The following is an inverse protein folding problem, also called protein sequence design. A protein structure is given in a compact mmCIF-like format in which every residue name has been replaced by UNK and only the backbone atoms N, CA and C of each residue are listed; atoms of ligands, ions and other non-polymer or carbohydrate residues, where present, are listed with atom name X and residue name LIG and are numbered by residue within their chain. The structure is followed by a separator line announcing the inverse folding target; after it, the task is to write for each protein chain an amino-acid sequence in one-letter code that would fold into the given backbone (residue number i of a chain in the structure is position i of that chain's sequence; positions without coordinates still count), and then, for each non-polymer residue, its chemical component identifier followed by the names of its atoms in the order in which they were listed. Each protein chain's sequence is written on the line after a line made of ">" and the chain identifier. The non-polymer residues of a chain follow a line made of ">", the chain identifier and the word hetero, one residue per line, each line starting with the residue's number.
data_IF_299620578460
#
_entry.id   IF_299620578460
#
_cell.length_a   1.000
_cell.length_b   1.000
_cell.length_c   1.000
_cell.angle_alpha   90.00
_cell.angle_beta   90.00
_cell.angle_gamma   90.00
#
_symmetry.space_group_name_H-M   'P 1'
#
loop_
_entity.id
_entity.type
_entity.pdbx_description
1 polymer ?
#
# COMPACT_ATOMS: atom_id res chain seq x y z
N UNK A 1 11.02 -24.75 -23.68
CA UNK A 1 11.35 -23.83 -23.16
C UNK A 1 10.37 -22.25 -23.87
N UNK A 2 9.80 -21.57 -22.75
CA UNK A 2 9.00 -20.16 -23.19
C UNK A 2 9.55 -19.52 -22.40
N UNK A 3 10.13 -18.68 -23.55
CA UNK A 3 10.97 -17.11 -22.78
C UNK A 3 10.06 -16.38 -21.87
N UNK A 4 10.81 -15.62 -21.32
CA UNK A 4 9.93 -14.56 -20.28
C UNK A 4 10.93 -13.46 -19.74
N UNK A 5 10.74 -12.60 -19.54
CA UNK A 5 11.44 -11.06 -19.36
C UNK A 5 10.74 -10.60 -18.19
N UNK A 6 11.52 -10.22 -16.81
CA UNK A 6 11.61 -9.56 -15.94
C UNK A 6 12.20 -7.89 -15.71
N UNK A 7 11.16 -7.33 -14.95
CA UNK A 7 12.10 -6.10 -14.62
C UNK A 7 13.06 -6.20 -13.12
N UNK A 8 14.22 -5.77 -13.10
CA UNK A 8 14.68 -5.52 -12.50
C UNK A 8 15.82 -4.17 -12.20
N UNK A 9 15.73 -3.10 -11.34
CA UNK A 9 16.49 -2.24 -11.80
C UNK A 9 15.82 -1.13 -12.67
N UNK A 10 16.59 -1.30 -13.35
CA UNK A 10 16.21 -0.19 -14.65
C UNK A 10 16.47 -1.01 -15.88
N UNK A 11 16.37 -2.13 -15.71
CA UNK A 11 16.90 -3.14 -16.67
C UNK A 11 15.94 -4.58 -16.65
N UNK A 12 16.18 -5.11 -17.64
CA UNK A 12 15.74 -6.47 -17.66
C UNK A 12 15.64 -7.49 -17.51
N UNK A 13 15.74 -8.97 -17.19
CA UNK A 13 16.20 -10.10 -16.93
C UNK A 13 15.03 -10.91 -17.56
N UNK A 14 16.10 -11.70 -18.64
CA UNK A 14 15.52 -12.31 -20.03
C UNK A 14 15.83 -13.65 -18.78
N UNK A 15 14.98 -14.78 -19.46
CA UNK A 15 14.63 -16.31 -18.63
C UNK A 15 14.23 -17.34 -19.89
N UNK A 16 14.22 -18.33 -19.69
CA UNK A 16 13.27 -19.27 -20.19
C UNK A 16 12.64 -20.53 -19.04
N UNK A 17 11.59 -20.88 -18.77
CA UNK A 17 11.04 -22.16 -18.01
C UNK A 17 10.61 -23.12 -19.70
N UNK A 18 10.38 -24.45 -18.81
CA UNK A 18 9.74 -25.47 -19.82
C UNK A 18 7.82 -24.85 -19.46
N UNK A 19 7.23 -25.16 -20.86
CA UNK A 19 6.01 -24.58 -20.88
C UNK A 19 5.04 -25.43 -20.28
N UNK A 20 5.58 -26.78 -19.86
CA UNK A 20 4.75 -27.58 -19.39
C UNK A 20 4.47 -27.32 -17.08
N UNK A 21 6.08 -26.52 -17.25
CA UNK A 21 5.71 -26.51 -15.77
C UNK A 21 5.37 -24.62 -15.64
N UNK A 22 4.86 -24.19 -16.40
CA UNK A 22 4.30 -22.72 -16.15
C UNK A 22 2.65 -23.09 -16.17
N UNK A 23 2.44 -22.74 -14.76
CA UNK A 23 1.04 -23.00 -14.46
C UNK A 23 0.40 -21.25 -15.21
N UNK A 24 0.89 -20.11 -15.07
CA UNK A 24 0.95 -18.78 -15.32
C UNK A 24 1.67 -17.68 -15.21
N UNK A 25 1.43 -16.78 -15.91
CA UNK A 25 1.91 -15.34 -15.37
C UNK A 25 0.91 -14.69 -14.84
N UNK A 26 0.83 -14.08 -14.16
CA UNK A 26 0.27 -13.48 -13.18
C UNK A 26 0.51 -12.06 -13.39
N UNK A 27 -0.40 -11.38 -14.07
CA UNK A 27 -0.35 -9.95 -14.20
C UNK A 27 -1.49 -9.50 -14.60
N UNK A 28 -1.76 -7.95 -14.43
CA UNK A 28 -3.04 -7.02 -14.11
C UNK A 28 -3.92 -7.24 -15.11
N UNK A 29 -5.16 -7.77 -14.85
CA UNK A 29 -6.35 -7.85 -16.32
C UNK A 29 -6.31 -6.85 -17.28
N UNK A 30 -6.58 -7.56 -18.46
CA UNK A 30 -7.09 -6.32 -19.24
C UNK A 30 -8.48 -5.45 -18.75
N UNK A 31 -8.02 -4.18 -19.08
CA UNK A 31 -8.83 -2.77 -18.38
C UNK A 31 -9.47 -1.85 -19.58
N UNK A 32 -10.18 -2.28 -20.43
CA UNK A 32 -10.75 -1.76 -21.92
C UNK A 32 -11.64 -0.76 -21.15
N UNK A 33 -11.25 0.57 -21.18
CA UNK A 33 -12.21 1.66 -21.12
C UNK A 33 -12.34 2.51 -22.29
N UNK A 34 -13.89 2.60 -22.64
CA UNK A 34 -14.97 3.35 -23.66
C UNK A 34 -14.43 4.90 -22.85
N UNK A 35 -13.64 5.13 -21.90
CA UNK A 35 -13.78 6.94 -21.89
C UNK A 35 -12.56 7.36 -21.00
N UNK A 36 -12.61 8.87 -21.33
CA UNK A 36 -11.30 9.60 -20.78
C UNK A 36 -11.16 10.06 -18.96
N UNK A 37 -10.15 9.98 -18.69
CA UNK A 37 -10.08 10.34 -17.34
C UNK A 37 -11.24 11.42 -16.98
N UNK A 38 -11.09 12.26 -17.49
CA UNK A 38 -11.95 13.28 -17.35
C UNK A 38 -13.81 12.50 -17.14
N UNK A 39 -14.03 12.24 -18.26
CA UNK A 39 -15.07 11.46 -18.30
C UNK A 39 -15.28 10.68 -16.99
N UNK A 40 -14.11 10.13 -16.58
CA UNK A 40 -14.39 8.87 -15.47
C UNK A 40 -14.55 9.69 -14.36
N UNK A 41 -13.80 10.91 -13.90
CA UNK A 41 -13.77 11.72 -12.79
C UNK A 41 -15.10 12.56 -12.65
N UNK A 42 -15.48 13.17 -13.75
CA UNK A 42 -16.78 13.64 -13.71
C UNK A 42 -18.05 12.96 -13.51
N UNK A 43 -17.83 11.19 -14.11
CA UNK A 43 -19.31 11.22 -13.91
C UNK A 43 -19.20 10.63 -12.11
N UNK A 44 -18.18 10.08 -11.30
CA UNK A 44 -18.13 10.02 -10.29
C UNK A 44 -18.56 11.11 -9.39
N UNK A 45 -18.27 12.27 -9.88
CA UNK A 45 -18.04 13.35 -8.70
C UNK A 45 -19.96 13.80 -9.18
N UNK A 46 -20.69 13.64 -9.83
CA UNK A 46 -22.55 13.71 -10.40
C UNK A 46 -22.59 12.72 -9.58
N UNK A 47 -22.30 11.41 -9.65
CA UNK A 47 -23.20 10.47 -9.38
C UNK A 47 -22.67 9.69 -7.94
N UNK A 48 -22.34 10.36 -6.95
CA UNK A 48 -21.69 9.93 -5.65
C UNK A 48 -22.56 8.89 -5.14
N UNK A 49 -22.23 7.78 -4.47
CA UNK A 49 -21.95 6.69 -4.03
C UNK A 49 -22.72 6.77 -2.35
N UNK A 50 -24.25 6.89 -1.76
CA UNK A 50 -24.60 6.74 -0.78
C UNK A 50 -24.53 7.78 -0.07
N UNK A 51 -24.48 9.23 -0.93
CA UNK A 51 -24.09 10.33 -0.54
C UNK A 51 -24.97 11.68 -1.58
N UNK A 52 -25.19 12.28 -0.94
CA UNK A 52 -25.92 13.85 -1.51
C UNK A 52 -24.84 14.51 -2.81
N UNK A 53 -24.52 15.04 -3.54
CA UNK A 53 -23.49 15.91 -4.48
C UNK A 53 -22.61 16.94 -3.54
N UNK A 54 -21.36 16.57 -3.64
CA UNK A 54 -20.43 17.83 -2.83
C UNK A 54 -20.54 19.01 -2.95
N UNK A 55 -21.49 19.57 -3.99
CA UNK A 55 -21.81 20.79 -3.77
C UNK A 55 -23.28 21.06 -2.86
N UNK A 56 -23.90 19.98 -2.77
CA UNK A 56 -24.96 20.28 -1.82
C UNK A 56 -24.52 19.66 -0.17
N UNK A 57 -23.53 19.38 0.11
CA UNK A 57 -22.81 19.40 1.27
C UNK A 57 -22.36 19.93 2.13
N UNK A 58 -21.87 21.52 1.25
CA UNK A 58 -20.79 22.71 1.33
C UNK A 58 -21.91 23.91 1.39
N UNK A 59 -21.63 24.70 1.56
CA UNK A 59 -21.81 25.88 1.88
C UNK A 59 -21.30 27.15 2.44
N UNK A 60 -21.48 28.37 2.01
CA UNK A 60 -21.16 29.44 1.77
C UNK A 60 -20.53 29.98 3.71
N UNK A 61 -19.22 30.28 3.69
CA UNK A 61 -18.86 30.23 4.79
C UNK A 61 -18.42 29.07 5.71
N UNK A 62 -18.63 27.83 5.11
CA UNK A 62 -17.82 26.71 5.94
C UNK A 62 -16.13 26.55 5.35
N UNK A 63 -15.45 25.92 5.97
CA UNK A 63 -13.92 25.41 5.71
C UNK A 63 -13.66 24.23 5.87
N UNK A 64 -13.36 24.03 4.51
CA UNK A 64 -13.00 22.52 4.25
C UNK A 64 -11.59 22.01 3.91
N UNK A 65 -11.57 20.89 4.56
CA UNK A 65 -10.13 20.24 4.51
C UNK A 65 -9.73 19.34 3.32
N UNK A 66 -9.30 19.23 2.85
CA UNK A 66 -9.30 18.64 1.78
C UNK A 66 -8.20 17.84 1.67
N UNK A 67 -7.83 16.15 2.48
CA UNK A 67 -6.90 15.40 2.91
C UNK A 67 -6.10 14.49 1.42
N UNK A 68 -5.22 15.19 1.15
CA UNK A 68 -4.42 14.88 0.32
C UNK A 68 -3.24 13.80 0.76
N UNK A 69 -3.38 12.71 -0.72
CA UNK A 69 -1.85 11.92 -0.12
C UNK A 69 -0.21 12.65 -0.60
N UNK A 70 0.73 12.38 -0.03
CA UNK A 70 2.20 12.72 0.04
C UNK A 70 2.84 12.04 -1.30
N UNK A 71 4.35 12.49 -1.32
CA UNK A 71 4.42 12.33 -3.09
C UNK A 71 4.71 10.86 -3.45
N UNK A 72 4.78 10.32 -2.08
CA UNK A 72 5.59 8.92 -2.38
C UNK A 72 3.97 8.21 -3.06
N UNK A 73 2.88 8.59 -2.93
CA UNK A 73 1.75 8.58 -3.48
C UNK A 73 1.56 9.05 -4.91
N UNK A 74 1.84 10.28 -5.67
CA UNK A 74 2.25 10.88 -6.83
C UNK A 74 1.75 10.16 -7.64
N UNK A 75 2.04 8.57 -8.28
CA UNK A 75 1.19 8.21 -8.91
C UNK A 75 -0.29 8.19 -9.18
N UNK A 76 -0.67 8.57 -8.40
CA UNK A 76 -2.39 8.29 -8.41
C UNK A 76 -2.92 9.85 -8.95
N UNK A 77 -2.14 10.63 -9.76
CA UNK A 77 -2.61 11.84 -10.39
C UNK A 77 -3.75 12.50 -9.80
N UNK A 78 -2.96 12.97 -8.42
CA UNK A 78 -3.77 14.20 -7.71
C UNK A 78 -3.83 15.50 -8.36
N UNK A 79 -3.51 15.60 -8.88
CA UNK A 79 -3.16 17.30 -9.99
C UNK A 79 -4.21 16.64 -11.13
N UNK A 80 -4.75 15.90 -11.79
CA UNK A 80 -5.71 15.62 -12.55
C UNK A 80 -7.02 15.43 -12.26
N UNK A 81 -7.37 15.04 -10.92
CA UNK A 81 -8.23 14.97 -10.15
C UNK A 81 -9.41 16.42 -9.33
N UNK A 82 -8.29 16.60 -8.68
CA UNK A 82 -8.21 17.57 -7.51
C UNK A 82 -8.97 19.01 -8.34
N UNK A 83 -8.72 19.79 -9.16
CA UNK A 83 -9.42 20.19 -10.01
C UNK A 83 -11.34 20.75 -10.09
N UNK A 84 -11.54 19.40 -10.34
CA UNK A 84 -12.79 18.97 -10.61
C UNK A 84 -13.23 19.04 -9.42
N UNK A 85 -13.07 18.70 -8.10
CA UNK A 85 -13.08 18.48 -6.54
C UNK A 85 -13.76 20.13 -6.07
N UNK A 86 -12.30 20.55 -6.16
CA UNK A 86 -12.48 21.99 -5.80
C UNK A 86 -13.49 22.79 -6.47
N UNK A 87 -13.49 22.76 -8.18
CA UNK A 87 -14.60 23.05 -8.63
C UNK A 87 -16.88 22.57 -8.03
N UNK A 88 -16.14 21.37 -7.88
CA UNK A 88 -17.28 21.36 -7.18
C UNK A 88 -18.04 21.82 -5.33
N UNK A 89 -16.78 21.86 -5.03
CA UNK A 89 -17.04 22.70 -3.36
C UNK A 89 -17.34 24.35 -3.83
N UNK A 90 -16.56 24.81 -5.22
CA UNK A 90 -17.65 25.92 -4.85
C UNK A 90 -18.56 26.60 -5.62
N UNK A 91 -18.87 25.28 -6.06
CA UNK A 91 -20.56 25.11 -6.78
C UNK A 91 -21.42 25.20 -5.47
N UNK A 92 -20.92 25.15 -4.10
CA UNK A 92 -21.81 25.14 -2.75
C UNK A 92 -21.46 26.31 -2.36
N UNK A 93 -20.96 27.05 -2.82
CA UNK A 93 -20.49 29.10 -2.52
C UNK A 93 -19.49 29.14 -1.55
N UNK A 94 -18.36 27.45 -1.30
CA UNK A 94 -17.08 27.68 -0.45
C UNK A 94 -16.45 29.00 -1.32
N UNK A 95 -15.61 30.06 -0.60
CA UNK A 95 -14.43 30.53 -0.93
C UNK A 95 -13.10 29.92 -1.28
N UNK A 96 -12.51 30.56 -2.24
CA UNK A 96 -11.04 29.76 -2.24
C UNK A 96 -10.27 29.74 -0.69
N UNK A 97 -10.38 30.88 -0.58
CA UNK A 97 -9.95 31.21 1.28
C UNK A 97 -10.26 30.26 2.28
N UNK A 98 -11.44 29.72 2.12
CA UNK A 98 -12.11 28.66 3.00
C UNK A 98 -11.68 27.73 2.65
N UNK A 99 -10.62 26.81 1.81
CA UNK A 99 -10.31 25.70 1.75
C UNK A 99 -9.02 24.98 1.43
N UNK A 100 -8.83 24.25 2.77
CA UNK A 100 -7.10 24.05 2.97
C UNK A 100 -6.63 22.55 2.39
N UNK A 101 -5.46 22.51 1.94
CA UNK A 101 -5.28 21.44 1.92
C UNK A 101 -3.97 21.01 3.00
N UNK A 102 -4.70 19.14 3.07
CA UNK A 102 -3.51 18.68 4.69
C UNK A 102 -2.92 17.57 3.76
N UNK A 103 -1.76 17.48 3.55
CA UNK A 103 -0.99 16.47 3.23
C UNK A 103 -0.90 15.61 4.08
N UNK A 104 -1.16 14.02 3.80
CA UNK A 104 -1.29 13.13 4.70
C UNK A 104 -0.28 12.17 4.56
N UNK A 105 0.54 12.67 5.53
CA UNK A 105 2.43 12.34 5.54
C UNK A 105 2.62 11.31 6.25
N UNK A 106 1.00 10.79 7.54
CA UNK A 106 1.78 10.12 8.60
C UNK A 106 2.97 9.66 9.05
N UNK A 107 3.79 8.73 8.49
CA UNK A 107 4.86 9.19 9.39
C UNK A 107 6.03 9.45 8.61
N UNK A 108 5.89 9.97 7.68
CA UNK A 108 6.68 10.43 6.60
C UNK A 108 6.82 11.74 6.94
N UNK A 109 8.73 12.26 6.30
CA UNK A 109 8.89 13.71 6.22
C UNK A 109 7.85 14.39 5.27
N UNK A 110 8.28 15.71 6.05
CA UNK A 110 7.54 16.80 4.95
C UNK A 110 8.19 16.56 3.79
N UNK A 111 7.44 17.35 3.04
CA UNK A 111 7.11 17.70 1.22
C UNK A 111 7.96 19.37 1.42
N UNK A 112 8.29 18.87 -0.30
CA UNK A 112 9.50 20.30 -0.46
C UNK A 112 8.35 21.15 -1.36
N UNK A 113 8.20 22.31 -1.46
CA UNK A 113 7.33 23.30 -2.20
C UNK A 113 7.31 22.75 -3.77
N UNK A 114 7.94 21.86 -4.11
CA UNK A 114 8.40 21.00 -5.92
C UNK A 114 7.43 20.31 -5.92
N UNK A 115 7.34 19.13 -4.81
CA UNK A 115 6.82 18.15 -4.23
C UNK A 115 4.96 18.46 -4.28
N UNK A 116 4.49 19.32 -3.74
CA UNK A 116 3.52 19.94 -3.73
C UNK A 116 2.76 20.00 -4.66
N UNK A 117 3.38 20.81 -5.60
CA UNK A 117 3.29 21.45 -7.05
C UNK A 117 2.96 19.93 -8.20
N UNK A 118 4.32 18.81 -7.53
CA UNK A 118 3.71 17.58 -8.36
C UNK A 118 2.20 16.92 -8.33
N UNK A 119 1.89 17.40 -7.04
CA UNK A 119 0.75 16.35 -6.03
C UNK A 119 0.08 17.05 -6.74
N UNK A 120 -0.84 18.24 -6.31
CA UNK A 120 -1.68 19.17 -6.59
C UNK A 120 -1.88 19.90 -7.39
N UNK A 121 -0.92 20.10 -8.50
CA UNK A 121 -0.90 21.34 -9.85
C UNK A 121 -0.45 22.55 -9.14
N UNK A 122 0.36 23.26 -9.69
CA UNK A 122 1.09 24.90 -10.13
C UNK A 122 -0.05 25.24 -9.46
N UNK A 123 -1.37 25.71 -10.24
CA UNK A 123 -2.48 26.39 -10.08
C UNK A 123 -3.02 26.23 -8.89
N UNK A 124 -3.54 24.80 -8.22
CA UNK A 124 -4.11 25.23 -6.99
C UNK A 124 -3.01 25.43 -5.83
N UNK A 125 -1.86 25.41 -5.84
CA UNK A 125 -0.74 24.97 -4.88
C UNK A 125 -0.59 26.70 -4.81
N UNK A 126 -0.47 27.76 -5.93
CA UNK A 126 -0.39 29.27 -5.79
C UNK A 126 -1.59 29.99 -4.98
N UNK A 127 -3.10 29.37 -5.18
CA UNK A 127 -4.07 29.93 -4.92
C UNK A 127 -4.37 29.15 -4.00
N UNK A 128 -3.75 28.48 -3.11
CA UNK A 128 -4.38 27.44 -1.47
C UNK A 128 -3.29 27.17 -0.88
N UNK A 129 -4.19 27.55 0.67
CA UNK A 129 -2.93 26.83 1.61
C UNK A 129 -2.75 24.98 1.53
N UNK A 130 -0.82 24.58 1.58
CA UNK A 130 -1.30 23.38 1.76
C UNK A 130 -0.40 22.90 2.93
N UNK A 131 -0.48 22.01 3.66
CA UNK A 131 -0.19 22.02 5.17
C UNK A 131 0.39 20.71 4.89
N UNK A 132 1.37 20.09 5.41
CA UNK A 132 1.74 18.66 5.81
C UNK A 132 1.50 18.42 7.34
N UNK A 133 0.99 17.32 7.52
CA UNK A 133 0.78 16.81 8.50
C UNK A 133 2.16 16.40 8.81
N UNK A 134 2.45 16.36 10.70
CA UNK A 134 3.75 15.98 11.44
C UNK A 134 3.30 15.29 12.44
N UNK A 135 3.26 13.78 12.20
CA UNK A 135 2.86 12.79 13.17
C UNK A 135 3.14 12.74 14.78
N UNK A 136 4.46 13.80 15.09
CA UNK A 136 5.33 13.92 15.92
C UNK A 136 5.16 15.13 16.48
N UNK A 137 4.68 16.00 16.07
CA UNK A 137 4.03 17.30 16.93
C UNK A 137 3.26 17.25 17.14
N UNK A 138 3.83 17.56 18.29
CA UNK A 138 1.96 17.17 19.57
C UNK A 138 1.39 18.13 19.33
N UNK A 139 1.93 19.70 19.42
CA UNK A 139 0.78 20.80 19.41
C UNK A 139 -0.16 21.11 18.13
N UNK A 140 -0.24 20.02 17.35
CA UNK A 140 -1.08 19.90 16.30
C UNK A 140 -1.41 18.74 16.23
N UNK A 141 -1.86 17.95 17.22
CA UNK A 141 -2.68 16.57 17.33
C UNK A 141 -3.36 17.26 18.99
N UNK A 142 -4.85 16.61 18.47
CA UNK A 142 -5.86 16.51 19.76
C UNK A 142 -6.18 15.16 19.86
N UNK A 143 -6.59 14.65 20.99
CA UNK A 143 -6.83 13.25 21.57
C UNK A 143 -8.50 12.85 21.31
N UNK A 144 -8.54 12.33 20.98
CA UNK A 144 -10.32 11.85 20.17
C UNK A 144 -11.23 11.00 21.13
N UNK A 145 -10.06 10.41 21.97
CA UNK A 145 -10.31 8.88 22.82
C UNK A 145 -9.51 7.70 22.06
N UNK A 146 -10.15 6.07 22.46
CA UNK A 146 -9.68 5.08 22.31
C UNK A 146 -10.72 4.44 20.87
N UNK A 147 -10.13 3.43 20.43
CA UNK A 147 -10.93 2.67 19.59
C UNK A 147 -11.07 1.60 20.66
N UNK A 148 -12.46 0.35 20.36
CA UNK A 148 -12.27 -0.88 20.70
C UNK A 148 -11.43 -1.86 20.98
N UNK A 149 -9.78 -1.51 19.85
CA UNK A 149 -8.62 -1.97 19.36
C UNK A 149 -7.91 -1.42 20.63
N UNK A 150 -8.22 -0.76 21.35
CA UNK A 150 -7.54 0.35 22.22
C UNK A 150 -5.97 1.02 22.01
N UNK A 151 -6.63 1.48 20.60
CA UNK A 151 -5.84 2.07 19.88
C UNK A 151 -5.97 3.57 20.14
N UNK A 152 -5.04 4.48 21.07
CA UNK A 152 -5.30 5.63 21.23
C UNK A 152 -5.78 6.34 19.55
N UNK A 153 -6.72 7.55 19.96
CA UNK A 153 -6.96 7.97 18.35
C UNK A 153 -6.00 9.31 18.55
N UNK A 154 -5.19 10.14 18.03
CA UNK A 154 -4.82 11.74 18.44
C UNK A 154 -4.57 12.01 16.75
N UNK A 155 -5.52 12.69 15.95
CA UNK A 155 -5.46 13.36 15.38
C UNK A 155 -5.11 14.84 14.76
N UNK A 156 -4.52 15.70 13.83
CA UNK A 156 -4.17 17.10 13.16
C UNK A 156 -5.68 17.70 13.55
N UNK A 157 -5.38 18.53 14.38
CA UNK A 157 -5.88 19.74 14.76
C UNK A 157 -6.87 20.04 13.66
N UNK A 158 -6.27 20.33 12.52
CA UNK A 158 -6.57 21.14 11.50
C UNK A 158 -7.89 20.16 10.94
N UNK A 159 -8.03 18.89 10.93
CA UNK A 159 -8.72 18.50 10.13
C UNK A 159 -10.51 18.70 11.50
N UNK A 160 -10.63 18.82 12.36
CA UNK A 160 -11.21 19.01 13.46
C UNK A 160 -11.89 20.60 13.18
N UNK A 161 -11.34 21.23 13.13
CA UNK A 161 -11.46 22.82 12.86
C UNK A 161 -12.10 23.21 11.65
N UNK A 162 -12.46 22.25 10.74
CA UNK A 162 -13.28 22.83 9.48
C UNK A 162 -14.33 21.74 9.63
N UNK A 163 -15.38 22.54 9.18
CA UNK A 163 -16.48 22.07 8.86
C UNK A 163 -16.60 20.53 8.28
N UNK A 164 -16.00 20.43 7.00
CA UNK A 164 -15.78 19.16 5.91
C UNK A 164 -14.70 18.77 5.94
N UNK A 165 -14.61 17.65 5.86
CA UNK A 165 -13.34 16.55 5.65
C UNK A 165 -13.50 15.87 4.63
N UNK A 166 -12.92 16.22 3.44
CA UNK A 166 -12.72 15.75 2.07
C UNK A 166 -11.45 14.42 1.56
N UNK A 167 -11.62 13.42 1.98
CA UNK A 167 -10.55 11.99 1.47
C UNK A 167 -10.66 12.35 0.33
N UNK A 168 -9.29 12.63 -0.36
CA UNK A 168 -8.60 12.28 -1.76
C UNK A 168 -7.54 10.92 -1.67
N UNK A 169 -7.48 10.43 -2.57
CA UNK A 169 -6.42 9.30 -2.72
C UNK A 169 -6.88 7.90 -3.91
N UNK A 170 -6.23 6.75 -3.44
CA UNK A 170 -6.23 5.89 -4.68
C UNK A 170 -6.70 4.63 -3.74
N UNK A 171 -7.31 3.46 -4.13
CA UNK A 171 -7.23 2.49 -3.66
C UNK A 171 -6.46 1.12 -4.58
N UNK A 172 -6.27 0.83 -4.19
CA UNK A 172 -4.90 -0.19 -4.40
C UNK A 172 -5.28 -1.52 -3.20
N UNK A 173 -4.99 -2.72 -3.55
CA UNK A 173 -4.33 -4.05 -2.24
C UNK A 173 -3.33 -3.26 -1.58
N UNK A 174 -3.42 -3.62 -0.19
CA UNK A 174 -2.48 -3.08 0.70
C UNK A 174 -2.38 -4.16 1.53
N UNK A 175 -0.92 -4.83 1.60
CA UNK A 175 -0.70 -6.16 2.86
C UNK A 175 -1.14 -6.20 3.83
N UNK A 176 -1.59 -4.87 4.98
CA UNK A 176 -1.71 -4.74 5.97
C UNK A 176 -3.00 -4.88 6.19
N UNK A 177 -3.96 -4.31 5.44
CA UNK A 177 -5.77 -3.09 5.69
C UNK A 177 -6.23 -3.93 4.79
N UNK A 178 -6.00 -4.85 3.89
CA UNK A 178 -6.46 -5.05 2.68
C UNK A 178 -6.43 -4.49 1.65
N UNK A 179 -6.64 -2.92 1.16
CA UNK A 179 -7.10 -2.06 0.81
C UNK A 179 -6.45 -0.84 1.32
N UNK A 180 -5.47 0.11 0.47
CA UNK A 180 -5.73 1.60 0.56
C UNK A 180 -6.95 2.36 -0.02
N UNK A 181 -6.36 3.77 0.39
CA UNK A 181 -7.25 4.53 0.20
C UNK A 181 -8.53 4.77 1.53
N UNK A 182 -9.38 5.58 1.15
CA UNK A 182 -10.48 6.21 2.37
C UNK A 182 -9.82 5.84 3.63
N UNK A 183 -10.39 5.37 4.24
CA UNK A 183 -9.82 5.38 5.93
C UNK A 183 -8.49 5.76 6.34
N UNK A 184 -7.53 5.37 4.96
CA UNK A 184 -6.12 5.31 5.31
C UNK A 184 -5.65 6.59 5.33
N UNK A 185 -6.52 7.81 5.05
CA UNK A 185 -6.06 9.49 4.99
C UNK A 185 -6.23 9.74 6.79
N UNK A 186 -7.15 9.05 7.27
CA UNK A 186 -7.39 9.40 8.48
C UNK A 186 -5.68 9.13 9.12
N UNK A 187 -6.00 7.26 9.94
CA UNK A 187 -5.26 6.70 9.55
C UNK A 187 -4.58 5.82 8.71
N UNK A 188 -3.22 5.82 8.73
CA UNK A 188 -2.09 6.81 9.26
C UNK A 188 -2.21 8.05 8.62
N UNK A 189 -3.05 8.38 7.54
CA UNK A 189 -2.77 9.85 6.87
C UNK A 189 -2.42 10.60 7.47
N UNK A 190 -3.08 11.05 8.95
CA UNK A 190 -3.52 12.72 9.65
C UNK A 190 -3.66 12.28 11.04
N UNK A 191 -2.51 10.68 11.43
CA UNK A 191 -2.95 10.50 12.81
C UNK A 191 -1.67 10.76 13.10
N UNK A 192 -1.25 11.26 15.14
CA UNK A 192 0.20 10.40 15.48
C UNK A 192 1.17 9.41 15.69
N UNK A 193 2.18 10.05 15.61
CA UNK A 193 2.97 8.69 15.04
C UNK A 193 2.35 7.27 16.54
N UNK A 194 1.89 7.47 17.67
CA UNK A 194 1.91 7.12 18.61
C UNK A 194 0.40 6.10 18.28
N UNK A 195 -0.39 6.86 17.64
CA UNK A 195 -1.38 6.26 17.09
C UNK A 195 -1.20 5.42 15.97
N UNK A 196 -0.13 5.55 14.61
CA UNK A 196 -0.27 4.73 13.63
C UNK A 196 0.84 3.38 14.57
N UNK A 197 1.43 3.71 15.48
CA UNK A 197 2.72 2.37 15.67
C UNK A 197 1.20 1.28 16.87
N UNK A 198 0.48 2.09 17.47
CA UNK A 198 -0.74 0.81 18.04
C UNK A 198 -1.69 0.23 17.17
N UNK A 199 -1.80 0.74 15.88
CA UNK A 199 -2.33 0.40 15.09
C UNK A 199 -1.67 -0.31 14.47
N UNK A 200 -1.01 -0.27 14.00
CA UNK A 200 -0.19 -1.46 13.12
C UNK A 200 0.57 -2.46 14.22
N UNK A 201 0.76 -2.12 15.13
CA UNK A 201 1.25 -3.48 15.80
C UNK A 201 0.08 -4.57 15.97
N UNK A 202 -1.37 -3.84 15.57
CA UNK A 202 -2.45 -5.14 15.45
C UNK A 202 -2.32 -5.54 14.28
N UNK A 203 -1.27 -5.90 13.77
CA UNK A 203 -0.44 -7.08 12.44
C UNK A 203 -0.09 -8.18 13.07
N UNK A 204 0.21 -8.28 14.53
CA UNK A 204 0.77 -9.48 15.00
C UNK A 204 -0.46 -10.43 15.87
N UNK A 205 -0.34 -11.55 16.19
CA UNK A 205 -1.98 -11.89 16.91
C UNK A 205 -1.37 -11.85 18.31
N UNK A 206 -2.35 -12.39 19.23
CA UNK A 206 -2.15 -12.05 20.98
C UNK A 206 -1.91 -12.45 21.26
N UNK A 207 -0.95 -13.65 21.29
CA UNK A 207 0.19 -14.27 21.73
C UNK A 207 1.04 -14.22 21.37
N UNK A 208 2.52 -14.43 22.27
CA UNK A 208 3.91 -14.22 21.64
C UNK A 208 4.04 -15.83 21.41
N UNK A 209 4.52 -15.39 20.00
CA UNK A 209 4.99 -16.72 19.15
C UNK A 209 3.99 -17.08 17.92
N UNK A 210 2.96 -16.67 18.28
CA UNK A 210 2.07 -16.54 17.10
C UNK A 210 1.98 -16.42 16.13
N UNK A 211 3.26 -15.33 15.79
CA UNK A 211 3.14 -14.47 14.74
C UNK A 211 2.18 -13.71 14.11
N UNK A 212 2.33 -13.38 12.86
CA UNK A 212 1.36 -12.39 11.91
C UNK A 212 -0.01 -13.12 11.94
N UNK A 213 -1.16 -12.13 12.27
CA UNK A 213 -2.14 -12.14 11.89
C UNK A 213 -2.70 -13.11 10.80
N UNK A 214 -3.30 -13.85 10.51
CA UNK A 214 -3.45 -14.23 9.34
C UNK A 214 -4.78 -13.75 8.71
N UNK A 215 -5.58 -13.11 9.50
CA UNK A 215 -6.53 -11.77 8.64
C UNK A 215 -6.18 -10.18 8.36
N UNK A 216 -5.00 -10.24 8.89
CA UNK A 216 -4.12 -8.85 8.76
C UNK A 216 -3.12 -9.30 6.95
N UNK A 217 -3.78 -9.18 5.77
CA UNK A 217 -3.54 -9.76 4.67
C UNK A 217 -4.18 -8.93 3.30
N UNK A 218 -3.99 -8.95 2.23
CA UNK A 218 -3.99 -7.99 0.77
C UNK A 218 -5.37 -8.72 0.68
N UNK A 219 -6.24 -7.93 0.24
CA UNK A 219 -7.56 -7.93 0.02
C UNK A 219 -8.88 -8.55 0.80
N UNK A 220 -7.84 -8.56 2.23
CA UNK A 220 -9.02 -8.93 3.34
C UNK A 220 -9.15 -7.77 4.26
N UNK A 221 -10.79 -7.74 4.74
CA UNK A 221 -11.39 -6.67 5.50
C UNK A 221 -12.02 -7.34 6.40
N UNK A 222 -12.30 -9.02 6.38
CA UNK A 222 -13.17 -9.63 7.08
C UNK A 222 -12.45 -9.74 8.56
N UNK A 223 -12.92 -9.55 9.52
CA UNK A 223 -11.75 -9.59 10.83
C UNK A 223 -10.37 -9.22 10.74
N UNK A 224 -10.31 -8.27 9.76
CA UNK A 224 -8.64 -7.48 9.77
C UNK A 224 -8.67 -6.82 10.57
N UNK A 225 -8.08 -6.89 11.91
CA UNK A 225 -8.15 -5.57 13.07
C UNK A 225 -7.53 -4.30 12.96
N UNK A 226 -6.75 -4.40 12.07
CA UNK A 226 -6.21 -3.02 11.71
C UNK A 226 -7.19 -2.20 10.48
N UNK A 227 -7.81 -3.31 9.84
CA UNK A 227 -9.06 -2.54 9.21
C UNK A 227 -9.95 -1.82 9.51
N UNK A 228 -10.32 -2.56 10.82
CA UNK A 228 -11.84 -2.46 11.32
C UNK A 228 -11.04 -1.07 12.13
N UNK A 229 -10.00 -0.97 13.09
CA UNK A 229 -9.24 -0.36 14.21
C UNK A 229 -9.32 1.03 12.78
N UNK A 230 -8.88 1.09 12.06
CA UNK A 230 -8.72 2.03 11.04
C UNK A 230 -10.44 3.14 10.81
N UNK A 231 -11.20 2.15 10.87
CA UNK A 231 -12.68 2.85 10.16
C UNK A 231 -13.51 3.57 11.96
N UNK A 232 -13.19 2.42 12.57
CA UNK A 232 -13.30 3.17 13.98
C UNK A 232 -12.75 4.44 14.34
N UNK A 233 -11.19 4.69 13.95
CA UNK A 233 -10.70 5.81 14.29
C UNK A 233 -11.29 6.60 13.17
N UNK A 234 -11.37 6.68 11.94
CA UNK A 234 -11.85 7.56 10.99
C UNK A 234 -13.44 7.79 11.23
N UNK A 235 -13.90 7.08 12.10
CA UNK A 235 -14.85 7.50 12.76
C UNK A 235 -15.25 8.93 13.52
N UNK A 236 -14.53 9.27 14.50
CA UNK A 236 -14.18 10.32 15.25
C UNK A 236 -14.20 11.41 14.53
N UNK A 237 -13.44 11.89 13.17
CA UNK A 237 -13.40 12.45 12.26
C UNK A 237 -15.25 12.76 11.25
N UNK A 238 -15.32 11.96 11.25
CA UNK A 238 -16.87 11.72 10.30
C UNK A 238 -16.53 12.46 9.01
N UNK A 239 -15.50 11.69 8.08
CA UNK A 239 -15.73 12.53 6.83
C UNK A 239 -16.49 12.82 6.20
N UNK A 240 -16.85 14.11 5.87
CA UNK A 240 -18.31 14.32 4.89
C UNK A 240 -18.79 13.47 3.57
N UNK A 241 -17.02 13.62 2.74
CA UNK A 241 -17.06 12.88 1.14
C UNK A 241 -15.69 12.31 0.84
N UNK A 242 -15.87 11.33 0.24
CA UNK A 242 -14.40 10.68 -0.41
C UNK A 242 -14.69 10.65 -1.82
N UNK A 243 -13.06 11.09 -2.41
CA UNK A 243 -13.04 10.78 -3.85
C UNK A 243 -11.43 10.30 -4.19
N UNK A 244 -11.76 8.72 -4.81
CA UNK A 244 -10.35 8.04 -4.75
C UNK A 244 -10.99 7.46 -6.14
N UNK A 245 -9.35 7.45 -6.59
CA UNK A 245 -9.17 6.71 -7.98
C UNK A 245 -8.56 5.08 -7.96
N UNK A 246 -8.84 4.37 -9.07
CA UNK A 246 -8.02 3.44 -9.37
C UNK A 246 -7.14 3.57 -10.64
N UNK A 247 -6.09 3.30 -10.56
CA UNK A 247 -4.81 3.22 -11.60
C UNK A 247 -4.73 2.29 -12.53
N UNK A 248 -5.08 2.17 -13.31
CA UNK A 248 -5.36 1.01 -15.25
C UNK A 248 -3.86 0.68 -15.46
N UNK A 249 -3.89 -0.66 -15.23
CA UNK A 249 -2.62 -1.05 -16.35
C UNK A 249 -1.30 0.06 -17.11
N UNK A 250 -2.40 0.97 -17.44
CA UNK A 250 -1.91 1.50 -18.72
C UNK A 250 -0.95 2.73 -17.87
N UNK A 251 -0.92 3.09 -16.43
CA UNK A 251 -0.67 4.10 -15.47
C UNK A 251 -2.16 5.01 -15.42
N UNK A 252 -2.87 5.13 -15.85
CA UNK A 252 -4.13 6.50 -16.05
C UNK A 252 -5.12 6.18 -15.13
N UNK A 253 -5.96 7.12 -14.87
CA UNK A 253 -7.11 6.72 -13.93
C UNK A 253 -7.88 5.98 -14.76
N UNK A 254 -8.09 4.74 -14.37
CA UNK A 254 -9.02 3.56 -14.97
C UNK A 254 -10.73 3.34 -14.01
N UNK A 255 -10.94 3.60 -13.07
CA UNK A 255 -12.10 3.62 -12.53
C UNK A 255 -11.31 5.54 -11.19
N UNK A 256 -13.06 5.56 -10.96
CA UNK A 256 -13.07 6.72 -9.81
C UNK A 256 -14.05 6.41 -9.21
N UNK A 257 -14.41 6.44 -7.73
CA UNK A 257 -15.43 6.46 -6.71
C UNK A 257 -15.66 7.73 -5.81
N UNK A 258 -16.59 8.14 -5.52
CA UNK A 258 -17.08 9.08 -4.90
C UNK A 258 -18.06 8.90 -3.79
N UNK A 259 -18.37 9.96 -2.46
CA UNK A 259 -19.29 9.92 -1.87
C UNK A 259 -19.09 9.50 -0.46
N UNK A 260 -20.09 8.51 -0.02
CA UNK A 260 -19.42 8.14 1.63
C UNK A 260 -18.52 7.15 1.51
N UNK A 261 -17.42 7.38 2.39
CA UNK A 261 -16.06 7.01 3.02
C UNK A 261 -16.09 5.82 2.50
N UNK A 262 -17.29 4.99 3.64
CA UNK A 262 -17.33 3.63 3.50
C UNK A 262 -17.84 2.82 2.35
N UNK A 263 -18.92 2.80 1.87
CA UNK A 263 -19.96 2.52 0.91
C UNK A 263 -18.94 2.83 -0.72
N UNK A 264 -18.30 3.66 -0.81
CA UNK A 264 -17.52 4.21 -2.13
C UNK A 264 -16.53 3.29 -1.95
N UNK A 265 -15.84 3.28 -1.23
CA UNK A 265 -14.90 2.54 -1.20
C UNK A 265 -14.95 0.66 -1.21
N UNK A 266 -16.34 0.73 -0.42
CA UNK A 266 -16.46 -0.91 -1.25
C UNK A 266 -16.65 -1.32 -2.72
N UNK A 267 -17.21 0.16 -3.09
CA UNK A 267 -17.05 0.26 -4.95
C UNK A 267 -15.59 0.42 -5.92
N UNK A 268 -15.12 1.01 -5.14
CA UNK A 268 -13.61 1.51 -5.48
C UNK A 268 -12.76 -0.30 -5.12
N UNK A 269 -12.99 -1.34 -4.63
CA UNK A 269 -12.33 -2.24 -4.21
C UNK A 269 -12.98 -3.40 -5.08
N UNK A 270 -13.86 -3.48 -5.32
CA UNK A 270 -14.87 -4.24 -6.69
C UNK A 270 -14.27 -4.02 -8.02
N UNK A 271 -13.27 -2.42 -7.97
CA UNK A 271 -12.72 -2.41 -9.35
C UNK A 271 -11.15 -2.37 -9.14
N UNK A 272 -10.34 -2.84 -8.16
CA UNK A 272 -9.39 -2.99 -7.92
C UNK A 272 -9.20 -4.66 -7.91
N UNK A 273 -10.02 -5.54 -7.38
CA UNK A 273 -10.06 -7.02 -7.68
C UNK A 273 -10.48 -6.80 -9.30
N UNK A 274 -11.23 -6.04 -9.62
CA UNK A 274 -11.29 -6.74 -11.30
C UNK A 274 -10.06 -6.35 -12.19
N UNK A 275 -9.59 -5.63 -11.56
CA UNK A 275 -8.06 -4.76 -12.30
C UNK A 275 -6.61 -5.77 -12.04
N UNK A 276 -6.66 -5.73 -10.62
CA UNK A 276 -5.58 -6.22 -9.94
C UNK A 276 -5.77 -7.50 -9.43
N UNK A 277 -6.66 -7.80 -9.08
CA UNK A 277 -6.84 -9.87 -8.69
C UNK A 277 -7.03 -10.61 -9.67
N UNK A 278 -6.14 -11.67 -9.56
CA UNK A 278 -5.83 -12.63 -10.24
C UNK A 278 -6.20 -14.12 -10.09
N UNK A 279 -7.12 -14.33 -10.86
CA UNK A 279 -7.68 -15.83 -10.29
C UNK A 279 -6.43 -16.48 -10.83
N UNK A 280 -6.56 -17.78 -9.52
CA UNK A 280 -5.62 -19.23 -9.69
C UNK A 280 -6.23 -20.05 -9.27
N UNK A 281 -6.37 -21.60 -9.93
CA UNK A 281 -6.89 -22.65 -9.46
C UNK A 281 -6.11 -23.35 -8.81
N UNK A 282 -4.62 -23.51 -8.60
CA UNK A 282 -3.90 -23.70 -7.72
C UNK A 282 -2.71 -23.01 -7.33
N UNK A 283 -2.36 -23.37 -5.94
CA UNK A 283 -0.97 -22.90 -5.62
C UNK A 283 0.16 -23.13 -6.36
N UNK A 284 1.09 -22.80 -6.67
CA UNK A 284 2.33 -23.44 -7.29
C UNK A 284 2.98 -24.00 -6.25
N UNK A 285 4.53 -24.53 -6.41
CA UNK A 285 5.88 -25.40 -6.18
C UNK A 285 6.70 -24.22 -6.43
N UNK A 286 7.07 -23.09 -7.28
CA UNK A 286 7.45 -22.25 -7.01
C UNK A 286 6.91 -21.03 -7.51
N UNK A 287 7.09 -19.57 -7.12
CA UNK A 287 6.89 -18.03 -7.65
C UNK A 287 7.95 -17.51 -8.39
N UNK A 288 7.96 -17.08 -9.12
CA UNK A 288 9.29 -16.35 -9.16
C UNK A 288 8.41 -15.06 -9.57
N UNK A 289 9.05 -13.63 -9.29
CA UNK A 289 8.06 -12.42 -8.44
C UNK A 289 9.52 -11.11 -8.84
N UNK A 290 9.11 -9.92 -9.19
CA UNK A 290 9.39 -8.56 -9.11
C UNK A 290 8.55 -7.63 -8.35
N UNK A 291 8.93 -6.18 -8.26
CA UNK A 291 7.76 -5.10 -8.08
C UNK A 291 7.60 -4.78 -9.54
N UNK A 292 7.92 -5.30 -10.20
CA UNK A 292 8.44 -4.44 -11.91
C UNK A 292 9.54 -3.10 -12.00
N UNK A 293 10.59 -3.69 -11.10
CA UNK A 293 11.85 -2.95 -11.80
C UNK A 293 11.74 -1.41 -10.65
N UNK A 294 12.53 -0.39 -10.96
CA UNK A 294 12.80 0.82 -10.15
C UNK A 294 11.30 1.55 -10.96
N UNK A 295 11.16 2.53 -9.57
CA UNK A 295 11.58 2.63 -8.69
C UNK A 295 10.66 1.79 -7.69
N UNK A 296 10.08 0.72 -7.89
CA UNK A 296 9.85 0.20 -7.25
C UNK A 296 10.17 -1.14 -6.11
N UNK A 297 11.64 -1.65 -6.89
CA UNK A 297 12.52 -2.50 -5.85
C UNK A 297 13.83 -1.93 -5.79
N UNK A 298 13.66 -0.42 -5.72
CA UNK A 298 15.31 0.29 -5.25
C UNK A 298 15.31 0.23 -3.54
N UNK A 299 14.71 -0.68 -2.71
CA UNK A 299 15.09 -0.95 -1.57
C UNK A 299 14.19 -2.36 -1.21
N UNK A 300 14.91 -3.04 -0.31
CA UNK A 300 14.62 -4.19 0.76
C UNK A 300 13.08 -4.29 1.01
N UNK A 301 12.92 -2.47 2.00
CA UNK A 301 11.31 -2.45 2.68
C UNK A 301 10.41 -2.58 1.83
N UNK A 302 11.00 -1.66 0.15
CA UNK A 302 9.88 -2.06 -0.20
C UNK A 302 9.58 -4.17 -1.14
N UNK A 303 10.45 -4.49 -1.22
CA UNK A 303 10.13 -5.98 -1.22
C UNK A 303 8.94 -6.38 -0.68
N UNK A 304 8.80 -5.90 0.61
CA UNK A 304 7.83 -6.92 1.85
C UNK A 304 6.78 -6.79 0.52
N UNK A 305 6.24 -5.74 -0.14
CA UNK A 305 4.88 -5.91 -0.62
C UNK A 305 4.97 -7.22 -1.55
N UNK A 306 5.56 -6.81 -2.38
CA UNK A 306 5.98 -8.27 -3.32
C UNK A 306 6.23 -9.41 -2.79
N UNK A 307 6.59 -9.61 -1.57
CA UNK A 307 7.06 -11.18 -0.84
C UNK A 307 5.41 -11.85 -0.30
N UNK A 308 4.60 -10.70 0.38
CA UNK A 308 3.45 -11.18 0.91
C UNK A 308 2.53 -11.31 0.20
N UNK A 309 2.36 -10.78 -1.17
CA UNK A 309 1.09 -10.96 -2.44
C UNK A 309 1.97 -12.62 -2.80
N UNK A 310 3.44 -12.63 -2.94
CA UNK A 310 4.06 -14.05 -3.67
C UNK A 310 3.50 -15.10 -2.55
N UNK A 311 3.50 -15.40 -1.70
CA UNK A 311 2.51 -16.05 -1.10
C UNK A 311 1.36 -16.83 -1.09
N UNK A 312 0.74 -15.75 -1.43
CA UNK A 312 -0.62 -16.41 -1.73
C UNK A 312 -1.02 -17.34 -3.28
N UNK A 313 0.20 -17.05 -4.30
CA UNK A 313 0.52 -18.16 -5.18
C UNK A 313 1.42 -19.23 -4.85
N UNK A 314 1.67 -19.33 -3.85
CA UNK A 314 2.72 -20.54 -3.12
C UNK A 314 2.58 -22.00 -2.22
N UNK A 315 2.38 -22.80 -2.50
CA UNK A 315 2.21 -23.56 -1.57
C UNK A 315 3.65 -23.69 -0.43
N UNK A 316 2.60 -23.73 1.00
CA UNK A 316 3.44 -24.05 1.96
C UNK A 316 4.92 -24.84 1.42
N UNK A 317 5.86 -24.76 2.06
CA UNK A 317 7.12 -25.31 2.39
C UNK A 317 7.31 -25.03 0.50
N UNK A 318 6.77 -24.47 -0.48
CA UNK A 318 7.24 -23.76 -1.62
C UNK A 318 8.40 -23.25 -1.73
N UNK A 319 9.12 -22.72 -2.90
CA UNK A 319 9.91 -21.99 -3.06
C UNK A 319 9.65 -20.80 -3.61
N UNK A 320 9.50 -19.14 -3.11
CA UNK A 320 9.55 -17.99 -4.08
C UNK A 320 10.82 -17.65 -3.41
N UNK A 321 11.33 -16.96 -5.76
CA UNK A 321 12.36 -16.15 -6.04
C UNK A 321 11.61 -14.60 -6.22
N UNK A 322 12.69 -13.92 -5.38
CA UNK A 322 11.90 -12.02 -5.20
C UNK A 322 13.15 -11.74 -6.04
N UNK A 323 12.83 -10.86 -7.13
CA UNK A 323 13.60 -10.27 -8.41
C UNK A 323 13.75 -8.98 -7.51
N UNK A 324 14.78 -8.35 -6.77
CA UNK A 324 14.78 -7.27 -6.70
C UNK A 324 16.28 -6.29 -6.10
N UNK A 325 16.53 -5.31 -7.53
CA UNK A 325 17.60 -5.20 -6.89
C UNK A 325 18.35 -4.05 -5.60
N UNK A 326 16.91 -3.65 -5.17
CA UNK A 326 17.98 -3.04 -3.78
C UNK A 326 19.02 -1.99 -3.97
N UNK A 327 18.68 -1.13 -4.95
CA UNK A 327 19.77 0.27 -5.48
C UNK A 327 20.40 1.14 -4.25
N UNK A 328 19.47 1.02 -3.40
CA UNK A 328 18.93 1.82 -1.99
C UNK A 328 20.25 0.85 -0.56
N UNK A 329 19.65 -0.14 -0.79
CA UNK A 329 20.46 -1.09 0.14
C UNK A 329 18.80 -1.82 1.24
N UNK A 330 18.77 -1.64 1.97
CA UNK A 330 17.82 -2.19 3.20
C UNK A 330 16.64 -1.05 3.40
N UNK A 331 17.15 0.77 3.10
CA UNK A 331 15.77 1.04 3.36
C UNK A 331 14.89 1.00 4.71
N UNK A 332 14.02 1.71 4.81
CA UNK A 332 13.88 2.53 6.19
C UNK A 332 14.98 2.82 7.40
N UNK A 333 14.59 2.43 8.30
CA UNK A 333 15.34 3.06 9.68
C UNK A 333 16.10 2.17 10.12
N UNK A 334 16.91 1.97 11.09
CA UNK A 334 18.23 1.23 11.26
C UNK A 334 17.52 -0.48 11.61
N UNK A 335 15.92 0.00 12.50
CA UNK A 335 15.16 -1.37 12.95
C UNK A 335 15.24 -2.06 12.39
N UNK A 336 15.27 -2.38 10.50
CA UNK A 336 15.44 -3.37 9.52
C UNK A 336 16.78 -4.06 9.33
N UNK A 337 17.74 -3.06 9.89
CA UNK A 337 19.08 -3.67 9.79
C UNK A 337 19.12 -4.79 11.42
N UNK A 338 19.08 -4.15 12.21
CA UNK A 338 18.47 -4.85 13.62
C UNK A 338 17.53 -6.47 13.39
N UNK A 339 16.41 -6.54 12.85
CA UNK A 339 16.14 -7.54 12.66
C UNK A 339 16.25 -8.43 11.87
N UNK A 340 17.37 -8.09 11.06
CA UNK A 340 18.10 -9.07 9.90
C UNK A 340 18.99 -9.71 10.67
N UNK A 341 19.85 -9.11 11.78
CA UNK A 341 21.14 -9.20 12.19
C UNK A 341 21.12 -10.09 13.37
N UNK A 342 20.43 -8.98 14.09
CA UNK A 342 20.54 -9.41 15.91
C UNK A 342 20.04 -10.24 16.57
N UNK A 343 18.65 -11.21 15.73
CA UNK A 343 17.88 -12.01 15.60
C UNK A 343 18.39 -13.18 14.94
N UNK A 344 18.34 -14.63 15.48
CA UNK A 344 18.91 -15.61 15.20
C UNK A 344 17.56 -16.63 14.97
N UNK A 345 16.16 -16.35 15.41
CA UNK A 345 15.30 -16.92 15.30
C UNK A 345 13.66 -15.88 15.17
N UNK A 346 12.91 -16.81 14.95
CA UNK A 346 11.72 -15.79 14.75
C UNK A 346 10.76 -15.55 16.03
N UNK A 347 10.91 -15.99 17.21
CA UNK A 347 10.43 -16.15 18.07
C UNK A 347 11.13 -14.43 18.90
N UNK A 348 12.29 -14.41 18.82
CA UNK A 348 13.21 -13.41 19.59
C UNK A 348 13.13 -11.89 19.00
N UNK A 349 12.75 -12.25 17.34
CA UNK A 349 12.30 -10.83 16.59
C UNK A 349 11.05 -10.25 17.02
N UNK A 350 9.69 -11.44 17.42
CA UNK A 350 8.72 -11.32 17.79
C UNK A 350 8.97 -10.24 19.43
N UNK A 351 9.46 -11.24 19.67
CA UNK A 351 9.30 -9.96 21.50
C UNK A 351 9.82 -8.85 20.95
N UNK A 352 11.42 -8.68 20.34
CA UNK A 352 11.72 -7.27 20.14
C UNK A 352 10.56 -6.18 19.78
N UNK A 353 9.69 -6.88 17.92
CA UNK A 353 8.85 -6.17 17.45
C UNK A 353 7.64 -5.84 18.52
N UNK A 354 7.03 -6.58 19.50
CA UNK A 354 6.24 -6.32 20.14
C UNK A 354 6.70 -5.45 21.60
N UNK A 355 8.00 -5.39 21.78
CA UNK A 355 8.46 -4.28 23.01
C UNK A 355 8.35 -2.88 22.17
N UNK A 356 9.19 -3.02 20.99
CA UNK A 356 9.17 -1.66 20.41
C UNK A 356 8.91 -1.42 19.01
N UNK A 357 7.58 -1.78 18.87
CA UNK A 357 6.47 -1.27 17.59
C UNK A 357 6.98 -0.60 16.65
N UNK A 358 7.61 -1.02 15.35
CA UNK A 358 8.12 0.00 14.05
C UNK A 358 7.51 -1.01 12.77
N UNK A 359 7.21 0.47 12.13
CA UNK A 359 7.31 -0.24 10.91
C UNK A 359 7.84 -0.87 9.85
N UNK A 360 9.26 -0.39 9.99
CA UNK A 360 10.86 -0.62 9.98
C UNK A 360 10.68 -2.22 10.04
N UNK A 361 10.80 -2.40 11.30
CA UNK A 361 10.88 -3.52 12.14
C UNK A 361 9.96 -4.49 11.49
N UNK A 362 8.75 -4.32 11.81
CA UNK A 362 7.75 -5.11 11.17
C UNK A 362 8.05 -5.61 9.62
N UNK A 363 8.60 -4.72 8.79
CA UNK A 363 8.85 -4.95 7.13
C UNK A 363 9.86 -6.13 7.37
N UNK A 364 11.13 -6.17 8.18
CA UNK A 364 12.29 -7.33 8.21
C UNK A 364 11.34 -8.43 8.85
N UNK A 365 10.43 -8.11 9.69
CA UNK A 365 9.69 -9.18 10.31
C UNK A 365 8.82 -10.31 9.60
N UNK A 366 8.40 -9.69 8.64
CA UNK A 366 7.54 -10.16 7.81
C UNK A 366 8.22 -11.03 6.94
N UNK A 367 9.89 -10.31 6.21
CA UNK A 367 10.13 -11.30 5.39
C UNK A 367 11.23 -12.29 6.17
N UNK A 368 11.12 -12.06 7.30
CA UNK A 368 11.76 -13.31 8.58
C UNK A 368 11.11 -14.11 8.40
N UNK A 369 9.90 -13.86 8.58
CA UNK A 369 8.72 -15.25 9.36
C UNK A 369 8.19 -15.59 7.51
N UNK A 370 8.54 -15.11 6.72
CA UNK A 370 8.17 -15.62 5.72
C UNK A 370 9.11 -16.63 5.13
N UNK A 371 10.48 -16.50 5.55
CA UNK A 371 11.38 -17.48 5.53
C UNK A 371 11.53 -18.40 6.22
N UNK A 372 10.64 -18.62 7.45
CA UNK A 372 10.57 -19.57 7.97
C UNK A 372 9.48 -20.84 7.71
N UNK A 373 8.47 -20.12 6.90
CA UNK A 373 7.32 -21.11 5.94
C UNK A 373 7.61 -20.76 4.45
N UNK A 374 8.67 -20.70 3.95
CA UNK A 374 8.55 -20.82 2.65
C UNK A 374 10.08 -20.82 2.31
N UNK A 375 10.98 -21.46 1.39
CA UNK A 375 12.02 -20.97 0.69
C UNK A 375 11.95 -19.62 0.28
N UNK A 376 12.49 -18.54 0.83
CA UNK A 376 12.52 -17.48 0.15
C UNK A 376 14.28 -16.98 -0.02
N UNK A 377 13.90 -16.92 -1.45
CA UNK A 377 15.17 -16.79 -2.26
C UNK A 377 15.26 -15.15 -2.92
N UNK A 378 16.49 -13.99 -2.42
CA UNK A 378 16.67 -12.94 -2.55
C UNK A 378 17.13 -13.05 -3.97
N UNK A 379 16.89 -12.41 -5.35
CA UNK A 379 17.55 -11.91 -6.41
C UNK A 379 18.32 -10.42 -6.22
N UNK A 380 19.28 -10.10 -5.72
CA UNK A 380 19.36 -8.36 -5.39
C UNK A 380 21.16 -7.89 -5.04
N UNK A 381 21.39 -7.46 -5.08
CA UNK A 381 22.63 -6.56 -4.35
C UNK A 381 23.14 -6.26 -3.11
N UNK A 382 21.85 -7.08 -2.42
CA UNK A 382 22.03 -6.78 -0.56
C UNK A 382 23.26 -7.64 -0.76
N UNK A 383 24.33 -7.54 0.27
CA UNK A 383 24.94 -8.43 1.27
C UNK A 383 24.68 -9.21 1.57
N UNK A 384 24.72 -10.45 1.00
CA UNK A 384 24.39 -11.53 1.73
C UNK A 384 25.01 -12.11 3.72
N UNK A 385 26.02 -11.71 3.54
CA UNK A 385 26.50 -11.32 5.04
C UNK A 385 25.30 -10.58 6.44
N UNK A 386 24.51 -9.68 5.69
CA UNK A 386 23.39 -8.95 6.40
C UNK A 386 22.28 -9.91 6.59
N UNK A 387 22.09 -10.75 5.81
CA UNK A 387 21.21 -11.78 5.79
C UNK A 387 21.68 -13.44 6.55
N UNK A 388 22.72 -13.39 7.30
CA UNK A 388 22.91 -14.52 7.64
C UNK A 388 22.51 -15.14 8.53
N UNK A 389 21.77 -14.27 9.55
CA UNK A 389 21.04 -15.07 10.77
C UNK A 389 19.42 -15.06 10.29
N UNK A 390 19.13 -14.96 9.11
CA UNK A 390 17.76 -15.33 8.44
C UNK A 390 17.83 -16.48 7.96
N UNK A 391 16.72 -16.98 7.28
CA UNK A 391 16.73 -17.67 6.35
C UNK A 391 16.83 -17.56 5.06
N UNK A 392 16.92 -16.29 4.84
CA UNK A 392 16.58 -15.85 3.58
C UNK A 392 17.91 -16.20 2.81
N UNK A 393 18.12 -16.71 1.79
CA UNK A 393 18.84 -16.89 0.45
C UNK A 393 19.31 -15.73 -0.04
N UNK A 394 20.19 -14.89 -0.57
CA UNK A 394 20.60 -13.86 -1.07
C UNK A 394 21.36 -14.40 -2.15
N UNK A 395 21.67 -14.22 -3.64
CA UNK A 395 21.99 -14.58 -4.57
C UNK A 395 22.26 -13.12 -5.56
N UNK A 396 23.13 -13.25 -6.76
CA UNK A 396 23.51 -12.60 -7.92
C UNK A 396 22.37 -12.83 -8.68
N UNK A 397 22.28 -13.14 -9.61
CA UNK A 397 21.14 -13.49 -10.39
C UNK A 397 19.83 -14.63 -10.52
N UNK A 398 19.06 -14.67 -11.41
CA UNK A 398 18.23 -15.19 -11.56
C UNK A 398 18.89 -16.67 -12.05
N UNK A 399 19.27 -16.73 -12.52
CA UNK A 399 20.23 -18.78 -12.79
C UNK A 399 20.50 -18.80 -11.79
N UNK A 400 21.38 -18.93 -10.86
CA UNK A 400 21.79 -18.97 -9.86
C UNK A 400 20.83 -19.38 -8.50
N UNK A 401 19.52 -18.77 -8.49
CA UNK A 401 18.52 -19.66 -8.03
C UNK A 401 18.01 -20.17 -8.41
N UNK A 402 17.65 -19.95 -9.80
CA UNK A 402 16.75 -21.35 -10.57
C UNK A 402 17.62 -22.94 -10.23
N UNK A 403 19.38 -22.48 -10.32
CA UNK A 403 19.76 -23.63 -9.94
C UNK A 403 19.64 -24.24 -8.48
N UNK A 404 19.98 -23.31 -7.55
CA UNK A 404 19.62 -23.99 -6.08
C UNK A 404 18.46 -24.31 -6.16
N UNK A 405 16.96 -23.92 -6.97
CA UNK A 405 15.74 -24.47 -6.77
C UNK A 405 15.75 -25.99 -7.20
N UNK A 406 16.75 -25.93 -8.62
CA UNK A 406 16.33 -27.48 -9.53
C UNK A 406 17.23 -28.47 -8.29
N UNK A 407 18.42 -27.88 -7.99
CA UNK A 407 19.53 -28.85 -6.86
C UNK A 407 18.29 -29.42 -5.44
N UNK A 408 17.80 -28.22 -5.09
CA UNK A 408 16.53 -28.74 -3.61
C UNK A 408 15.47 -29.42 -3.89
N UNK A 409 14.88 -28.97 -4.66
CA UNK A 409 13.12 -29.29 -5.45
C UNK A 409 12.84 -30.29 -6.86
N UNK A 410 14.32 -30.53 -7.21
CA UNK A 410 14.10 -30.94 -8.65
C UNK A 410 13.47 -30.19 -9.80
N UNK A 411 14.08 -30.81 -11.41
CA UNK A 411 13.57 -29.84 -12.15
C UNK A 411 12.61 -29.66 -12.44
N UNK A 412 11.69 -30.31 -12.52
CA UNK A 412 9.71 -29.97 -12.70
C UNK A 412 9.10 -29.38 -11.74
N UNK A 413 8.57 -28.11 -12.22
CA UNK A 413 7.94 -27.64 -10.61
C UNK A 413 6.84 -27.11 -11.15
N UNK A 414 5.81 -27.04 -11.07
CA UNK A 414 4.83 -25.98 -10.98
C UNK A 414 4.87 -24.47 -10.68
N UNK A 415 4.96 -23.52 -11.69
CA UNK A 415 5.45 -22.61 -11.58
C UNK A 415 4.48 -21.33 -11.90
N UNK A 416 4.38 -20.23 -10.69
CA UNK A 416 4.13 -18.75 -11.29
C UNK A 416 5.20 -17.75 -11.60
N UNK A 417 4.61 -16.81 -12.47
CA UNK A 417 5.59 -15.86 -12.77
C UNK A 417 5.09 -14.42 -12.47
N UNK A 418 5.53 -13.41 -12.03
CA UNK A 418 4.56 -12.15 -11.01
C UNK A 418 5.28 -11.08 -11.33
N UNK A 419 5.12 -10.33 -12.88
CA UNK A 419 5.87 -9.07 -13.35
C UNK A 419 5.49 -7.98 -12.85
N UNK A 420 4.40 -7.95 -12.01
CA UNK A 420 3.82 -6.63 -10.72
C UNK A 420 3.42 -7.48 -9.52
N UNK A 421 4.11 -8.30 -9.04
CA UNK A 421 3.92 -9.07 -7.55
C UNK A 421 3.64 -8.10 -6.16
N UNK A 422 3.98 -6.38 -6.50
CA UNK A 422 3.67 -5.70 -5.42
C UNK A 422 2.58 -5.03 -5.40
N UNK A 423 2.20 -5.38 -6.82
CA UNK A 423 0.27 -4.79 -7.25
C UNK A 423 -1.03 -5.85 -7.35
N UNK A 424 -0.46 -6.96 -8.16
CA UNK A 424 -1.41 -8.12 -8.77
C UNK A 424 -1.67 -8.75 -7.26
N UNK A 425 -2.58 -9.45 -6.91
CA UNK A 425 -2.53 -10.25 -5.95
C UNK A 425 -3.30 -11.67 -6.37
N UNK A 426 -2.40 -12.80 -6.59
CA UNK A 426 -3.21 -13.92 -6.59
C UNK A 426 -4.54 -14.52 -5.80
N UNK A 427 -5.37 -14.76 -6.29
CA UNK A 427 -6.62 -15.55 -5.37
C UNK A 427 -6.96 -16.83 -6.13
N UNK A 428 -6.88 -17.40 -4.58
CA UNK A 428 -7.34 -18.67 -5.11
C UNK A 428 -8.92 -19.14 -5.23
N UNK A 429 -9.46 -19.62 -5.88
CA UNK A 429 -10.77 -19.77 -6.53
C UNK A 429 -11.51 -21.43 -6.90
#
# INVERSE_FOLDING_TARGET
>A
MQQLELKYGKDSIKFSLPKEDILGVIDRNKWNLDKTEEEIIKESIENPICSAPLKELVHEGEKICIVIPDITRAWQRLSVYLPYIVEEIKKGGVKDEDIIFLSSTGTHREQTEEEHKILIGENLYNNYKVIDHISTKKEDLVYLGKTSYNTPVMINKLALECDHVILTGAIIYHFLVGYSGGKKAILPGISSFETVMANHALSLCGNLGDGENPNVRAGNIYENPIHNDMLEAASFIRPTFMFNVVIGPDGNIGAAVSGNYIKAHDKGREYVDKIDGVDIKEKADLVISTAGGFPKDINFYQSSKTIVNSREACKENGTIIILSECSEGLGGDEGVKMMLTDFTNALDREKELRNNYSISKHTSYIACDTAEKFNLILVSNIDPEIMKNTKIKVVKTLEEALDIVKKEKGEHLKTYVLPHGANTLPKLV
#
